data_IF_995053527925
#
_entry.id   IF_995053527925
#
_cell.length_a   1.000
_cell.length_b   1.000
_cell.length_c   1.000
_cell.angle_alpha   90.00
_cell.angle_beta   90.00
_cell.angle_gamma   90.00
#
_symmetry.space_group_name_H-M   'P 1'
#
loop_
_entity.id
_entity.type
_entity.pdbx_description
1 polymer ?
#
# COMPACT_ATOMS: atom_id res chain seq x y z
N UNK A 1 -0.82 20.78 10.30
CA UNK A 1 -0.80 19.43 10.37
C UNK A 1 -0.50 18.60 11.83
N UNK A 2 -1.39 18.62 12.70
CA UNK A 2 -0.72 18.11 14.14
C UNK A 2 -0.14 17.05 14.44
N UNK A 3 1.67 16.36 14.11
CA UNK A 3 1.92 15.46 14.46
C UNK A 3 1.35 14.94 15.69
N UNK A 4 0.29 13.78 15.73
CA UNK A 4 -0.02 12.93 16.76
C UNK A 4 0.92 12.06 17.38
N UNK A 5 1.14 12.58 18.74
CA UNK A 5 2.04 12.26 19.67
C UNK A 5 1.96 10.81 19.64
N UNK A 6 2.56 9.59 18.86
CA UNK A 6 3.17 8.71 19.10
C UNK A 6 3.37 8.13 20.64
N UNK A 7 3.47 7.37 21.47
CA UNK A 7 4.56 7.12 22.17
C UNK A 7 5.00 5.55 22.42
N UNK A 8 5.64 5.16 23.07
CA UNK A 8 6.54 3.44 22.89
C UNK A 8 5.38 2.80 22.88
N UNK A 9 4.28 2.80 23.87
CA UNK A 9 3.10 1.99 23.47
C UNK A 9 2.79 1.59 22.14
N UNK A 10 2.13 2.75 22.00
CA UNK A 10 1.76 2.66 20.15
C UNK A 10 2.59 2.17 19.18
N UNK A 11 3.81 2.30 19.39
CA UNK A 11 4.64 1.62 18.41
C UNK A 11 5.01 0.37 18.68
N UNK A 12 4.86 0.05 20.12
CA UNK A 12 4.95 -1.87 20.32
C UNK A 12 3.80 -2.26 19.87
N UNK A 13 2.45 -1.66 19.63
CA UNK A 13 1.25 -2.33 19.42
C UNK A 13 1.42 -2.16 17.88
N UNK A 14 2.01 -1.40 17.21
CA UNK A 14 2.24 -1.48 16.08
C UNK A 14 2.67 -2.10 15.19
N UNK A 15 3.81 -2.50 16.03
CA UNK A 15 4.70 -3.77 15.69
C UNK A 15 4.19 -4.96 16.16
N UNK A 16 3.67 -5.02 16.67
CA UNK A 16 2.58 -6.34 16.69
C UNK A 16 1.92 -6.47 15.65
N UNK A 17 0.87 -5.95 15.26
CA UNK A 17 0.15 -5.37 13.88
C UNK A 17 0.72 -5.71 12.61
N UNK A 18 1.80 -5.25 12.48
CA UNK A 18 2.51 -5.23 11.62
C UNK A 18 2.84 -6.81 11.31
N UNK A 19 3.95 -7.36 11.93
CA UNK A 19 3.96 -8.91 11.98
C UNK A 19 2.47 -9.91 12.04
N UNK A 20 1.61 -9.73 12.73
CA UNK A 20 0.04 -10.57 12.81
C UNK A 20 -0.60 -9.12 13.47
N UNK A 21 -1.49 -9.34 12.18
CA UNK A 21 -2.77 -8.28 12.52
C UNK A 21 -4.23 -9.14 12.65
N UNK A 22 -3.91 -10.32 13.17
CA UNK A 22 -4.96 -11.69 13.73
C UNK A 22 -4.73 -11.59 15.13
N UNK A 23 -3.43 -10.84 15.46
CA UNK A 23 -3.47 -10.88 17.22
C UNK A 23 -4.72 -9.96 17.95
N UNK A 24 -5.24 -10.82 18.70
CA UNK A 24 -6.03 -10.28 19.73
C UNK A 24 -5.61 -9.18 20.80
N UNK A 25 -6.20 -8.56 20.94
CA UNK A 25 -6.03 -7.25 21.77
C UNK A 25 -5.57 -7.31 23.13
N UNK A 26 -6.36 -8.87 23.43
CA UNK A 26 -5.77 -9.09 25.03
C UNK A 26 -4.17 -9.71 24.80
N UNK A 27 -4.17 -10.62 23.52
CA UNK A 27 -2.74 -10.93 23.43
C UNK A 27 -1.62 -10.13 23.18
N UNK A 28 -1.74 -8.99 22.12
CA UNK A 28 -0.94 -8.10 21.86
C UNK A 28 -0.49 -6.90 23.44
N UNK A 29 -1.86 -7.23 24.55
CA UNK A 29 -1.10 -6.84 25.64
C UNK A 29 -0.87 -7.37 26.74
N UNK A 30 -1.18 -8.27 26.22
CA UNK A 30 0.19 -9.53 27.45
C UNK A 30 1.42 -9.40 27.10
N UNK A 31 1.93 -9.19 26.10
CA UNK A 31 3.18 -9.30 25.35
C UNK A 31 3.97 -7.47 26.10
N UNK A 32 3.26 -6.50 25.80
CA UNK A 32 3.44 -5.34 26.15
C UNK A 32 3.28 -4.64 27.71
N UNK A 33 2.70 -5.47 28.57
CA UNK A 33 2.38 -5.25 29.76
C UNK A 33 0.69 -4.16 29.99
N UNK A 34 -0.12 -4.42 29.18
CA UNK A 34 -1.48 -3.77 29.04
C UNK A 34 -2.40 -4.44 28.79
N UNK A 35 -3.85 -4.10 29.56
CA UNK A 35 -5.05 -5.03 29.67
C UNK A 35 -5.25 -4.61 27.97
N UNK A 36 -6.22 -5.53 27.31
CA UNK A 36 -6.66 -5.89 25.82
C UNK A 36 -8.06 -4.69 25.81
N UNK A 37 -8.17 -4.05 26.63
CA UNK A 37 -9.47 -2.83 26.88
C UNK A 37 -8.16 -1.86 26.33
N UNK A 38 -7.30 -1.25 27.04
CA UNK A 38 -6.02 0.04 26.83
C UNK A 38 -5.46 -0.33 25.39
N UNK A 39 -5.15 -1.69 25.10
CA UNK A 39 -4.91 -1.37 23.81
C UNK A 39 -5.99 -2.14 22.43
N UNK A 40 -6.94 -1.90 22.79
CA UNK A 40 -8.12 -1.49 21.57
C UNK A 40 -8.31 -0.23 21.85
N UNK A 41 -8.82 0.88 22.68
CA UNK A 41 -8.81 2.23 23.04
C UNK A 41 -7.65 2.76 22.41
N UNK A 42 -6.16 2.46 22.33
CA UNK A 42 -5.09 2.66 21.54
C UNK A 42 -5.58 2.72 20.15
N UNK A 43 -5.91 1.24 19.41
CA UNK A 43 -5.68 1.15 18.39
C UNK A 43 -7.07 1.98 17.40
N UNK A 44 -8.11 2.11 18.30
CA UNK A 44 -8.95 3.04 17.84
C UNK A 44 -8.85 4.42 17.39
N UNK A 45 -8.48 4.86 18.32
CA UNK A 45 -7.47 6.22 18.28
C UNK A 45 -6.39 6.33 17.40
N UNK A 46 -5.62 5.14 16.84
CA UNK A 46 -5.08 5.41 15.73
C UNK A 46 -5.75 5.56 14.46
N UNK A 47 -6.87 4.39 14.40
CA UNK A 47 -7.76 4.86 13.24
C UNK A 47 -8.48 5.80 13.25
N UNK A 48 -8.57 6.32 14.29
CA UNK A 48 -9.50 7.87 14.33
C UNK A 48 -8.98 9.00 13.68
N UNK A 49 -7.13 9.23 14.04
CA UNK A 49 -6.44 9.72 13.50
C UNK A 49 -5.55 9.65 12.31
N UNK A 50 -5.78 8.41 11.76
CA UNK A 50 -5.49 7.77 10.31
C UNK A 50 -3.81 7.53 10.75
N UNK A 51 -3.51 7.52 11.40
CA UNK A 51 -2.00 6.89 11.94
C UNK A 51 -2.19 5.18 11.22
N UNK A 52 -3.46 4.08 11.53
CA UNK A 52 -3.88 3.60 10.87
C UNK A 52 -4.30 3.73 9.83
N UNK A 53 -4.32 3.56 8.76
CA UNK A 53 -5.49 3.88 7.68
C UNK A 53 -6.87 3.01 7.22
N UNK A 54 -6.15 1.58 7.62
CA UNK A 54 -6.94 0.40 7.26
C UNK A 54 -6.16 -0.58 7.80
N UNK A 55 -7.06 -1.61 7.57
CA UNK A 55 -6.62 -3.26 8.17
C UNK A 55 -6.94 -3.40 6.66
N UNK A 56 -5.62 -4.34 6.07
CA UNK A 56 -5.90 -4.99 4.62
C UNK A 56 -5.84 -6.55 4.82
N UNK A 57 -5.70 -7.42 3.52
CA UNK A 57 -5.40 -8.44 2.97
C UNK A 57 -3.80 -8.29 2.48
N UNK A 58 -2.67 -8.70 2.61
CA UNK A 58 -1.76 -8.73 1.37
C UNK A 58 -2.14 -10.26 0.88
N UNK A 59 -2.52 -10.48 -0.20
CA UNK A 59 -2.39 -11.63 -1.30
C UNK A 59 -1.78 -12.03 -1.82
N UNK A 60 -1.30 -12.77 -2.15
CA UNK A 60 -0.01 -13.24 -3.23
C UNK A 60 -0.84 -13.67 -4.67
N UNK A 61 -1.13 -12.99 -5.90
CA UNK A 61 -1.34 -12.21 -6.77
C UNK A 61 -1.45 -13.33 -7.64
N UNK A 62 0.02 -14.38 -7.75
CA UNK A 62 -0.03 -16.08 -8.72
C UNK A 62 -0.80 -16.76 -8.51
N UNK A 63 -0.40 -16.93 -7.25
CA UNK A 63 -1.65 -18.06 -6.65
C UNK A 63 -3.71 -17.07 -7.25
N UNK A 64 -3.86 -16.53 -7.62
CA UNK A 64 -4.97 -16.66 -8.06
C UNK A 64 -4.77 -16.18 -9.81
N UNK A 65 -3.98 -16.35 -10.61
CA UNK A 65 -3.76 -16.33 -11.76
C UNK A 65 -3.48 -15.05 -11.93
N UNK A 66 -3.05 -13.73 -11.45
CA UNK A 66 -2.76 -12.39 -11.60
C UNK A 66 -1.17 -12.05 -11.58
N UNK A 67 -0.70 -11.50 -12.31
CA UNK A 67 0.93 -10.81 -12.37
C UNK A 67 0.66 -9.65 -11.54
N UNK A 68 1.92 -9.12 -11.58
CA UNK A 68 1.91 -7.94 -11.01
C UNK A 68 3.34 -7.05 -11.71
N UNK A 69 2.64 -5.56 -12.27
CA UNK A 69 3.46 -4.73 -12.83
C UNK A 69 4.09 -3.80 -11.54
N UNK A 70 5.27 -3.52 -11.73
CA UNK A 70 5.24 -1.71 -11.04
C UNK A 70 5.87 -1.10 -12.59
N UNK A 71 5.41 -0.19 -12.17
CA UNK A 71 5.78 0.63 -13.21
C UNK A 71 6.23 2.04 -12.37
N UNK A 72 7.42 2.91 -12.45
CA UNK A 72 8.27 4.14 -11.97
C UNK A 72 7.94 5.14 -13.01
N UNK A 73 7.53 6.21 -13.03
CA UNK A 73 6.96 7.31 -14.14
C UNK A 73 7.81 8.53 -13.19
N UNK A 74 7.92 9.68 -14.04
CA UNK A 74 8.28 11.02 -13.64
C UNK A 74 7.25 12.03 -14.41
N UNK A 75 7.18 13.54 -13.99
CA UNK A 75 6.87 14.55 -14.77
C UNK A 75 4.95 14.60 -14.91
N UNK A 76 4.26 13.69 -14.27
CA UNK A 76 2.64 13.73 -14.54
C UNK A 76 2.19 14.02 -13.20
N UNK A 77 1.03 14.57 -13.07
CA UNK A 77 -0.24 14.16 -11.95
C UNK A 77 -0.24 12.48 -11.92
N UNK A 78 -0.07 12.71 -10.30
CA UNK A 78 -0.35 11.01 -10.11
C UNK A 78 -1.87 10.61 -10.51
N UNK A 79 -3.03 11.59 -10.10
CA UNK A 79 -4.41 11.32 -10.81
C UNK A 79 -4.50 10.54 -12.00
N UNK A 80 -3.32 11.39 -12.83
CA UNK A 80 -3.74 10.78 -13.74
C UNK A 80 -2.72 9.82 -14.66
N UNK A 81 -2.39 9.09 -13.96
CA UNK A 81 -1.50 7.87 -14.37
C UNK A 81 -2.43 6.95 -13.85
N UNK A 82 -3.27 7.03 -12.88
CA UNK A 82 -4.39 6.00 -11.92
C UNK A 82 -5.05 6.14 -12.70
N UNK A 83 -5.76 7.05 -13.76
CA UNK A 83 -6.91 6.76 -14.65
C UNK A 83 -6.83 5.58 -15.72
N UNK A 84 -5.22 6.15 -16.42
CA UNK A 84 -4.77 5.36 -17.30
C UNK A 84 -4.48 4.19 -17.09
N UNK A 85 -4.12 3.38 -16.09
CA UNK A 85 -3.10 2.20 -16.10
C UNK A 85 -4.38 1.57 -15.39
N UNK A 86 -5.65 2.17 -14.84
CA UNK A 86 -7.11 1.28 -14.28
C UNK A 86 -7.84 0.91 -15.64
N UNK A 87 -7.60 1.19 -16.97
CA UNK A 87 -7.52 0.64 -18.40
C UNK A 87 -7.05 -0.80 -18.52
N UNK A 88 -6.12 -1.11 -17.52
CA UNK A 88 -5.11 -1.96 -17.86
C UNK A 88 -5.13 -2.80 -17.06
N UNK A 89 -5.06 -2.79 -15.60
CA UNK A 89 -5.29 -3.22 -14.54
C UNK A 89 -5.65 -2.40 -13.38
N UNK A 90 -5.91 -3.49 -12.35
CA UNK A 90 -6.31 -2.44 -10.80
C UNK A 90 -5.33 -2.41 -10.14
N UNK A 91 -4.78 -0.74 -9.91
CA UNK A 91 -3.38 -0.88 -9.02
C UNK A 91 -3.97 -0.74 -7.59
N UNK A 92 -3.38 -1.37 -6.72
CA UNK A 92 -3.14 -1.66 -5.90
C UNK A 92 -2.25 -0.81 -4.66
N UNK A 93 -1.19 -0.18 -5.29
CA UNK A 93 -0.77 1.08 -4.36
C UNK A 93 -0.03 2.39 -5.27
N UNK A 94 -0.33 3.12 -4.80
CA UNK A 94 0.65 4.46 -5.86
C UNK A 94 0.90 5.31 -5.05
N UNK A 95 2.75 5.87 -5.21
CA UNK A 95 3.32 6.30 -4.28
C UNK A 95 4.22 7.35 -4.97
N UNK A 96 3.59 8.60 -4.64
CA UNK A 96 4.36 9.87 -4.78
C UNK A 96 5.97 9.88 -4.40
N UNK A 97 7.23 10.08 -5.04
CA UNK A 97 8.10 9.91 -4.68
C UNK A 97 8.78 11.43 -4.67
N UNK A 98 9.54 12.09 -4.49
CA UNK A 98 11.09 13.04 -3.84
C UNK A 98 11.19 13.25 -5.60
N UNK A 99 11.10 14.63 -6.12
CA UNK A 99 11.74 14.86 -7.19
C UNK A 99 10.78 14.12 -8.53
N UNK A 100 9.42 14.35 -8.25
CA UNK A 100 8.29 14.51 -9.17
C UNK A 100 8.21 13.01 -9.67
N UNK A 101 8.94 12.14 -8.96
CA UNK A 101 8.63 10.66 -9.40
C UNK A 101 7.53 9.94 -8.72
N UNK A 102 6.96 9.12 -9.29
CA UNK A 102 5.70 8.32 -8.99
C UNK A 102 5.82 6.41 -9.09
N UNK A 103 5.53 5.96 -8.03
CA UNK A 103 5.58 4.18 -8.32
C UNK A 103 4.14 3.87 -8.19
N UNK A 104 3.82 2.78 -8.80
CA UNK A 104 2.68 2.35 -8.64
C UNK A 104 2.96 0.96 -9.24
N UNK A 105 2.07 -0.09 -8.43
CA UNK A 105 1.89 -1.82 -8.63
C UNK A 105 0.70 -1.87 -9.11
N UNK A 106 0.47 -2.84 -10.38
CA UNK A 106 -0.70 -3.01 -10.84
C UNK A 106 -0.67 -5.01 -11.09
N UNK A 107 -1.90 -5.27 -10.51
CA UNK A 107 -2.64 -6.38 -10.91
C UNK A 107 -2.85 -6.58 -11.52
N UNK A 108 -2.85 -7.44 -12.89
CA UNK A 108 -3.19 -7.79 -14.52
C UNK A 108 -3.50 -9.01 -14.57
N UNK A 109 -4.01 -9.46 -15.07
CA UNK A 109 -4.46 -10.70 -15.79
C UNK A 109 -4.21 -10.72 -17.09
N UNK A 110 -3.68 -11.79 -17.50
CA UNK A 110 -3.02 -12.16 -18.87
C UNK A 110 -2.07 -12.00 -19.19
N UNK A 111 -1.62 -11.87 -20.37
CA UNK A 111 -0.12 -11.90 -20.79
C UNK A 111 0.44 -10.46 -20.38
N UNK A 112 2.06 -10.60 -19.40
CA UNK A 112 2.64 -9.06 -19.20
C UNK A 112 2.80 -8.35 -19.89
N UNK A 113 3.74 -8.80 -21.35
CA UNK A 113 4.28 -8.03 -22.50
C UNK A 113 3.05 -7.13 -23.05
N UNK A 114 2.37 -7.70 -23.52
CA UNK A 114 0.80 -7.65 -23.94
C UNK A 114 0.40 -5.82 -23.07
N UNK A 115 0.08 -6.30 -21.82
CA UNK A 115 0.46 -5.12 -20.53
C UNK A 115 1.20 -4.00 -20.80
N UNK A 116 2.27 -4.59 -20.68
CA UNK A 116 3.33 -3.32 -20.71
C UNK A 116 3.36 -2.32 -22.00
N UNK A 117 2.78 -3.11 -22.85
CA UNK A 117 2.96 -2.42 -24.44
C UNK A 117 1.68 -1.94 -24.44
N UNK A 118 0.69 -2.12 -23.74
CA UNK A 118 -0.53 -1.21 -23.46
C UNK A 118 -0.48 0.05 -22.43
N UNK A 119 0.50 -0.49 -21.35
CA UNK A 119 0.65 0.70 -20.60
C UNK A 119 1.46 2.38 -21.31
N UNK A 120 2.55 1.25 -21.79
CA UNK A 120 3.99 1.71 -22.57
C UNK A 120 2.39 2.98 -23.67
N UNK A 121 1.79 2.54 -24.36
CA UNK A 121 1.24 3.11 -25.66
C UNK A 121 0.26 4.40 -24.76
N UNK A 122 -0.36 4.23 -23.87
CA UNK A 122 -1.16 5.02 -23.09
C UNK A 122 -0.76 6.07 -22.36
N UNK A 123 0.69 5.90 -21.86
CA UNK A 123 1.91 6.52 -21.10
C UNK A 123 2.58 7.11 -21.99
N UNK A 124 2.52 7.36 -23.38
CA UNK A 124 3.33 8.23 -24.41
C UNK A 124 3.94 9.50 -23.66
N UNK A 125 2.64 10.42 -23.12
CA UNK A 125 3.17 11.56 -22.82
C UNK A 125 4.10 11.42 -21.77
N UNK A 126 4.12 10.00 -20.53
CA UNK A 126 4.79 10.27 -19.34
C UNK A 126 6.14 10.00 -19.51
N UNK A 127 7.14 10.12 -19.10
CA UNK A 127 8.60 9.49 -19.07
C UNK A 127 8.25 8.37 -18.23
N UNK A 128 8.40 7.34 -18.87
CA UNK A 128 8.36 6.03 -17.82
C UNK A 128 10.25 5.53 -17.55
N UNK A 129 10.59 5.69 -16.06
CA UNK A 129 11.79 5.85 -16.02
C UNK A 129 12.20 4.11 -15.61
N UNK A 130 11.24 3.31 -15.53
CA UNK A 130 10.95 1.92 -15.41
C UNK A 130 9.97 1.37 -15.19
N UNK A 131 9.97 0.02 -15.84
CA UNK A 131 8.95 -1.13 -15.86
C UNK A 131 9.38 -2.42 -15.59
N UNK A 132 8.84 -3.24 -14.67
CA UNK A 132 8.95 -4.88 -14.24
C UNK A 132 8.24 -5.32 -14.16
N UNK A 133 8.09 -6.77 -14.04
CA UNK A 133 7.37 -7.69 -13.53
C UNK A 133 8.13 -8.00 -12.12
N UNK A 134 7.15 -8.79 -11.32
CA UNK A 134 7.13 -9.17 -10.09
C UNK A 134 7.11 -10.47 -9.69
#
# INVERSE_FOLDING_TARGET
MKLNKTDNLDVKILSNLLNNCRESDRQIGQKIGLSGVAVKSRIDKMLKTKLIEKFTLKIEPHLLGYNVIYLVTTGQDVNEIVKQVKLVGEPFFIVPCVGGISACGIVVKGEVEQKIAIIKNLLKQVRILNIFEA
#
